data_IF_396532016222
#
_entry.id   IF_396532016222
#
_cell.length_a   1.000
_cell.length_b   1.000
_cell.length_c   1.000
_cell.angle_alpha   90.00
_cell.angle_beta   90.00
_cell.angle_gamma   90.00
#
_symmetry.space_group_name_H-M   'P 1'
#
loop_
_entity.id
_entity.type
_entity.pdbx_description
1 polymer ?
#
# COMPACT_ATOMS: atom_id res chain seq x y z
N UNK A 1 10.13 9.58 -12.89
CA UNK A 1 9.52 9.07 -12.41
C UNK A 1 8.52 9.08 -13.88
N UNK A 2 7.23 8.24 -13.57
CA UNK A 2 6.14 8.55 -14.76
C UNK A 2 5.22 9.42 -14.24
N UNK A 3 4.75 10.07 -15.56
CA UNK A 3 3.64 10.77 -15.52
C UNK A 3 2.15 10.05 -14.88
N UNK A 4 1.23 10.79 -14.12
CA UNK A 4 0.14 10.14 -13.48
C UNK A 4 -0.77 9.71 -13.95
N UNK A 5 -1.07 10.51 -15.18
CA UNK A 5 -2.23 9.84 -16.16
C UNK A 5 -1.47 8.65 -16.89
N UNK A 6 0.26 8.68 -17.39
CA UNK A 6 0.55 7.11 -18.12
C UNK A 6 0.70 6.40 -16.81
N UNK A 7 1.20 6.55 -15.51
CA UNK A 7 1.28 5.76 -14.43
C UNK A 7 0.06 5.09 -14.48
N UNK A 8 -1.25 5.56 -14.36
CA UNK A 8 -2.77 5.06 -14.07
C UNK A 8 -2.97 4.57 -15.30
N UNK A 9 -3.38 4.48 -16.31
CA UNK A 9 -3.46 3.74 -17.15
C UNK A 9 -2.46 2.49 -17.44
N UNK A 10 -1.59 2.03 -16.72
CA UNK A 10 -0.11 1.30 -16.77
C UNK A 10 -1.27 0.43 -15.61
N UNK A 11 -1.47 0.87 -14.74
CA UNK A 11 -1.95 0.02 -13.61
C UNK A 11 -3.46 -0.17 -13.66
N UNK A 12 -4.17 0.61 -14.73
CA UNK A 12 -5.51 0.25 -14.71
C UNK A 12 -5.67 -1.30 -15.78
N UNK A 13 -4.48 -0.98 -16.43
CA UNK A 13 -4.50 -2.72 -17.17
C UNK A 13 -3.53 -3.82 -16.31
N UNK A 14 -2.78 -3.61 -15.68
CA UNK A 14 -2.52 -4.45 -14.80
C UNK A 14 -3.77 -4.59 -13.69
N UNK A 15 -4.43 -4.24 -13.21
CA UNK A 15 -5.76 -4.72 -12.77
C UNK A 15 -6.94 -5.59 -13.10
N UNK A 16 -7.01 -4.85 -14.72
CA UNK A 16 -7.45 -5.68 -15.84
C UNK A 16 -6.93 -7.06 -16.07
N UNK A 17 -5.58 -7.11 -16.14
CA UNK A 17 -5.11 -8.43 -16.62
C UNK A 17 -5.14 -9.53 -15.04
N UNK A 18 -5.18 -8.90 -13.83
CA UNK A 18 -5.49 -9.75 -13.17
C UNK A 18 -6.49 -10.43 -12.68
N UNK A 19 -7.75 -9.71 -13.13
CA UNK A 19 -8.78 -9.80 -12.76
C UNK A 19 -9.15 -10.95 -13.71
N UNK A 20 -8.64 -10.44 -15.15
CA UNK A 20 -9.50 -11.58 -16.23
C UNK A 20 -8.42 -13.38 -15.72
N UNK A 21 -6.95 -13.22 -14.93
CA UNK A 21 -6.53 -14.45 -14.37
C UNK A 21 -7.61 -14.99 -13.11
N UNK A 22 -8.09 -13.84 -12.92
CA UNK A 22 -8.97 -14.36 -11.46
C UNK A 22 -7.82 -14.84 -10.69
N UNK A 23 -7.20 -13.64 -9.98
CA UNK A 23 -5.83 -13.56 -9.50
C UNK A 23 -5.67 -12.13 -8.44
N UNK A 24 -5.14 -11.98 -6.89
CA UNK A 24 -4.72 -10.82 -6.99
C UNK A 24 -3.58 -10.30 -7.46
N UNK A 25 -3.47 -8.63 -7.27
CA UNK A 25 -2.08 -8.14 -7.92
C UNK A 25 -1.31 -8.60 -7.90
N UNK A 26 -1.02 -8.74 -6.52
CA UNK A 26 0.17 -9.23 -5.65
C UNK A 26 0.81 -10.68 -6.31
N UNK A 27 0.00 -11.52 -6.66
CA UNK A 27 0.11 -12.93 -7.45
C UNK A 27 0.74 -13.08 -8.71
N UNK A 28 0.58 -11.80 -9.61
CA UNK A 28 1.66 -11.76 -10.65
C UNK A 28 2.86 -11.94 -10.74
N UNK A 29 3.37 -12.39 -11.74
CA UNK A 29 4.92 -12.53 -11.91
C UNK A 29 5.46 -11.11 -12.60
N UNK A 30 6.93 -11.09 -11.92
CA UNK A 30 7.68 -10.14 -12.13
C UNK A 30 7.58 -10.30 -14.41
N UNK A 31 7.44 -11.27 -14.35
CA UNK A 31 7.51 -11.74 -16.26
C UNK A 31 6.30 -11.02 -16.46
N UNK A 32 5.37 -10.75 -15.76
CA UNK A 32 3.72 -10.52 -16.51
C UNK A 32 3.60 -9.17 -16.20
N UNK A 33 3.85 -8.94 -14.97
CA UNK A 33 4.27 -7.12 -14.74
C UNK A 33 5.04 -6.70 -15.79
N UNK A 34 6.30 -7.00 -16.66
CA UNK A 34 6.96 -6.45 -17.51
C UNK A 34 5.99 -6.67 -18.74
N UNK A 35 5.65 -8.12 -18.65
CA UNK A 35 4.91 -7.55 -20.16
C UNK A 35 3.78 -6.84 -20.67
N UNK A 36 3.39 -6.27 -19.72
CA UNK A 36 2.71 -4.97 -19.87
C UNK A 36 3.41 -3.41 -19.64
N UNK A 37 4.49 -3.61 -18.57
CA UNK A 37 5.22 -2.19 -19.10
C UNK A 37 6.45 -2.41 -18.35
N UNK A 38 7.33 -2.61 -18.71
CA UNK A 38 8.79 -2.96 -18.88
C UNK A 38 9.30 -1.76 -17.35
N UNK A 39 8.62 -0.78 -17.35
CA UNK A 39 8.95 0.14 -15.69
C UNK A 39 9.05 -0.57 -14.62
N UNK A 40 7.75 -1.91 -14.24
CA UNK A 40 8.02 -2.78 -13.41
C UNK A 40 9.15 -3.46 -12.87
N UNK A 41 9.53 -3.14 -11.45
CA UNK A 41 10.89 -4.41 -11.16
C UNK A 41 10.38 -4.80 -9.74
N UNK A 42 11.16 -5.62 -9.23
CA UNK A 42 11.31 -6.18 -8.14
C UNK A 42 10.73 -5.62 -6.70
N UNK A 43 11.07 -4.39 -6.86
CA UNK A 43 10.28 -3.44 -5.60
C UNK A 43 9.14 -3.29 -5.59
N UNK A 44 8.39 -3.45 -7.30
CA UNK A 44 6.96 -3.56 -7.11
C UNK A 44 6.42 -4.35 -5.70
N UNK A 45 6.57 -5.64 -5.25
CA UNK A 45 6.05 -6.29 -4.57
C UNK A 45 6.10 -5.71 -3.20
N UNK A 46 7.05 -4.77 -2.60
CA UNK A 46 7.22 -4.23 -1.69
C UNK A 46 6.21 -3.30 -1.36
N UNK A 47 5.19 -3.06 -1.94
CA UNK A 47 3.74 -1.73 -2.43
C UNK A 47 2.66 -3.06 -2.60
N UNK A 48 2.77 -3.59 -3.21
CA UNK A 48 1.85 -4.54 -3.09
C UNK A 48 1.27 -5.39 -2.07
N UNK A 49 -0.05 -5.69 -1.35
CA UNK A 49 -0.45 -5.94 -0.56
C UNK A 49 -0.87 -5.51 0.77
N UNK A 50 -2.50 -5.53 1.40
CA UNK A 50 -2.60 -4.77 1.95
C UNK A 50 -1.76 -4.18 3.37
N UNK A 51 -0.76 -5.21 3.92
CA UNK A 51 -0.17 -4.52 4.82
C UNK A 51 1.14 -3.78 4.62
N UNK A 52 1.55 -3.65 3.25
CA UNK A 52 2.76 -3.10 2.49
C UNK A 52 1.73 -1.70 1.77
N UNK A 53 0.76 -1.27 1.54
CA UNK A 53 0.00 -0.56 1.59
C UNK A 53 -0.16 0.38 2.67
N UNK A 54 -0.61 -0.04 3.65
CA UNK A 54 -0.89 0.74 5.02
C UNK A 54 0.73 1.04 5.83
N UNK A 55 1.64 0.71 5.51
CA UNK A 55 2.89 0.74 6.26
C UNK A 55 3.26 2.09 5.36
N UNK A 56 3.16 2.09 4.47
CA UNK A 56 3.73 3.41 3.05
C UNK A 56 2.74 4.72 4.02
N UNK A 57 1.92 4.49 4.77
CA UNK A 57 0.96 5.70 5.08
C UNK A 57 1.70 6.11 6.38
N UNK A 58 2.83 7.21 6.15
CA UNK A 58 3.69 7.70 7.49
C UNK A 58 3.49 9.31 7.53
N UNK A 59 2.71 9.87 6.87
CA UNK A 59 2.79 11.53 6.86
C UNK A 59 1.66 11.24 8.46
N UNK A 60 1.60 12.96 9.02
CA UNK A 60 1.14 13.13 10.23
C UNK A 60 -0.38 13.03 9.53
N UNK A 61 -1.43 12.26 10.68
CA UNK A 61 -2.37 11.87 10.76
C UNK A 61 -3.01 10.73 9.92
N UNK A 62 -2.41 10.43 8.82
CA UNK A 62 -2.52 8.75 8.25
C UNK A 62 -2.81 7.74 8.96
N UNK A 63 -3.20 7.06 7.84
CA UNK A 63 -3.86 5.43 8.53
C UNK A 63 -2.81 4.29 8.93
N UNK A 64 -1.59 4.70 8.51
CA UNK A 64 -0.73 4.08 8.76
C UNK A 64 0.07 3.60 10.29
N UNK A 65 0.06 2.57 10.63
CA UNK A 65 0.36 1.91 12.03
C UNK A 65 0.80 3.00 13.31
N UNK A 66 2.19 3.59 13.12
CA UNK A 66 2.75 4.58 13.37
C UNK A 66 2.12 5.93 13.96
N UNK A 67 1.56 5.86 12.77
CA UNK A 67 0.25 7.12 13.08
C UNK A 67 -0.65 6.87 13.82
N UNK A 68 -1.33 5.68 13.94
CA UNK A 68 -2.51 5.50 14.63
C UNK A 68 -1.72 5.07 16.04
N UNK A 69 -0.81 4.87 16.63
CA UNK A 69 -0.41 4.34 17.67
C UNK A 69 -0.04 5.92 18.45
N UNK A 70 0.36 6.87 17.52
CA UNK A 70 0.85 8.25 17.94
C UNK A 70 -0.39 8.94 18.34
N UNK A 71 -1.55 8.82 17.48
CA UNK A 71 -2.91 8.97 18.04
C UNK A 71 -3.52 8.94 19.07
N UNK A 72 -3.42 7.25 18.86
CA UNK A 72 -3.43 6.34 20.52
C UNK A 72 -3.31 6.94 21.48
N UNK A 73 -1.52 7.41 21.97
CA UNK A 73 -1.00 8.04 22.96
C UNK A 73 -1.60 9.46 23.45
N UNK A 74 -1.59 10.29 21.96
CA UNK A 74 -2.13 11.33 22.20
C UNK A 74 -3.27 11.66 23.03
N UNK A 75 -3.92 10.59 22.93
CA UNK A 75 -5.53 11.01 23.24
C UNK A 75 -5.48 9.92 24.67
N UNK A 76 -5.05 8.98 24.78
CA UNK A 76 -4.62 8.51 26.22
C UNK A 76 -4.24 9.77 27.29
N UNK A 77 -3.41 10.47 27.04
CA UNK A 77 -2.55 11.69 27.08
C UNK A 77 -3.58 12.41 27.85
N UNK A 78 -4.31 12.79 26.49
CA UNK A 78 -5.22 13.98 26.77
C UNK A 78 -6.36 13.70 27.35
N UNK A 79 -6.67 12.36 27.82
CA UNK A 79 -8.12 12.21 28.26
C UNK A 79 -8.06 11.62 29.71
N UNK A 80 -7.32 11.58 30.05
CA UNK A 80 -6.28 11.09 31.43
C UNK A 80 -6.99 8.97 31.49
N UNK A 81 -7.25 9.12 30.36
CA UNK A 81 -7.51 7.29 30.18
C UNK A 81 -6.01 6.55 30.46
N UNK A 82 -5.84 6.27 31.93
CA UNK A 82 -4.88 5.18 32.42
C UNK A 82 -4.78 3.83 31.16
N UNK A 83 -3.35 3.67 30.89
CA UNK A 83 -3.36 2.39 29.67
C UNK A 83 -3.96 1.11 30.51
N UNK A 84 -4.95 0.84 30.82
CA UNK A 84 -5.85 -0.48 30.96
C UNK A 84 -4.90 -1.73 30.30
N UNK A 85 -4.12 -2.50 31.61
CA UNK A 85 -3.89 -3.87 32.03
C UNK A 85 -3.11 -4.52 30.31
N UNK A 86 -2.37 -5.09 30.65
CA UNK A 86 -1.50 -5.99 30.24
C UNK A 86 -2.03 -6.90 28.99
#
# INVERSE_FOLDING_TARGET
>A
GVPFRTSHDIVGRTVGYAVFKGCELSQLTLQELKSINPVFEEDVYEFLGVENCIKKFTSYGSTGMVCVAEQMSYWCEKLDISKGGQ
#
